data_IF_832845519557
#
_entry.id   IF_832845519557
#
_cell.length_a   1.000
_cell.length_b   1.000
_cell.length_c   1.000
_cell.angle_alpha   90.00
_cell.angle_beta   90.00
_cell.angle_gamma   90.00
#
_symmetry.space_group_name_H-M   'P 1'
#
loop_
_entity.id
_entity.type
_entity.pdbx_description
1 polymer ?
#
# COMPACT_ATOMS: atom_id res chain seq x y z
N UNK A 1 -6.07 -9.49 -19.54
CA UNK A 1 -6.79 -8.64 -18.70
C UNK A 1 -6.38 -7.54 -18.31
N UNK A 2 -6.87 -6.52 -18.40
CA UNK A 2 -6.55 -4.68 -18.04
C UNK A 2 -6.82 -4.23 -16.57
N UNK A 3 -5.60 -4.70 -16.00
CA UNK A 3 -5.03 -3.86 -14.22
C UNK A 3 -5.15 -2.88 -14.53
N UNK A 4 -5.73 -2.10 -13.64
CA UNK A 4 -6.00 -0.47 -13.32
C UNK A 4 -4.72 0.18 -12.44
N UNK A 5 -3.76 0.93 -12.87
CA UNK A 5 -3.30 1.43 -11.57
C UNK A 5 -3.31 2.55 -11.22
N UNK A 6 -3.32 2.48 -9.76
CA UNK A 6 -3.46 3.49 -8.91
C UNK A 6 -2.52 4.49 -8.50
N UNK A 7 -2.76 5.67 -8.74
CA UNK A 7 -1.74 6.76 -8.19
C UNK A 7 -1.78 6.90 -6.95
N UNK A 8 -1.01 6.55 -5.74
CA UNK A 8 -1.11 6.78 -4.64
C UNK A 8 -0.48 8.82 -4.16
N UNK A 9 -1.38 9.42 -3.73
CA UNK A 9 -0.95 10.81 -3.16
C UNK A 9 -1.03 11.06 -1.73
N UNK A 10 -0.18 11.21 -1.27
CA UNK A 10 0.13 11.23 0.04
C UNK A 10 -0.94 12.21 0.51
N UNK A 11 -1.45 12.50 1.98
CA UNK A 11 -2.19 13.62 2.52
C UNK A 11 -1.19 14.72 2.90
N UNK A 12 -1.91 16.15 2.57
CA UNK A 12 -0.72 17.32 3.30
C UNK A 12 -0.21 17.30 4.75
N UNK A 13 1.12 17.07 4.99
CA UNK A 13 1.36 17.14 6.49
C UNK A 13 1.55 15.70 6.40
N UNK A 14 1.25 14.72 6.13
CA UNK A 14 1.32 13.60 6.50
C UNK A 14 2.24 12.70 5.57
N UNK A 15 3.21 11.89 5.80
CA UNK A 15 4.26 11.07 5.00
C UNK A 15 3.27 9.59 4.50
N UNK A 16 1.93 9.40 4.42
CA UNK A 16 0.99 8.42 4.41
C UNK A 16 -0.07 9.00 3.96
N UNK A 17 -1.17 7.98 3.38
CA UNK A 17 -2.80 8.55 3.40
C UNK A 17 -3.39 7.63 4.27
N UNK A 18 -4.50 8.09 4.52
CA UNK A 18 -5.43 6.87 6.08
C UNK A 18 -6.45 7.83 5.69
N UNK A 19 -7.68 6.55 5.42
CA UNK A 19 -8.82 6.95 5.37
C UNK A 19 -9.57 5.40 5.64
N UNK A 20 -10.88 5.97 5.96
CA UNK A 20 -11.85 4.76 6.28
C UNK A 20 -12.62 4.72 4.59
N UNK A 21 -12.64 3.04 4.61
CA UNK A 21 -13.12 2.43 3.61
C UNK A 21 -14.99 1.70 4.21
N UNK A 22 -15.87 2.18 3.95
CA UNK A 22 -17.49 1.95 4.36
C UNK A 22 -18.02 0.91 2.93
N UNK A 23 -18.18 -0.07 3.37
CA UNK A 23 -18.98 -1.28 3.03
C UNK A 23 -20.28 -0.84 3.43
N UNK A 24 -21.41 0.15 3.36
CA UNK A 24 -22.58 0.41 3.97
C UNK A 24 -23.52 -0.44 3.74
N UNK A 25 -23.48 -0.77 2.38
CA UNK A 25 -24.38 -1.80 1.53
C UNK A 25 -24.48 -3.14 1.33
N UNK A 26 -23.15 -3.44 1.61
CA UNK A 26 -22.54 -4.99 1.55
C UNK A 26 -22.33 -5.09 -0.38
N UNK A 27 -22.19 -4.47 -0.81
CA UNK A 27 -22.03 -3.92 -2.01
C UNK A 27 -21.11 -3.68 -3.18
N UNK A 28 -20.04 -3.25 -2.13
CA UNK A 28 -18.99 -2.75 -3.13
C UNK A 28 -17.91 -3.45 -3.55
N UNK A 29 -17.33 -3.31 -4.33
CA UNK A 29 -16.80 -3.83 -5.07
C UNK A 29 -15.65 -3.48 -6.24
N UNK A 30 -14.35 -3.37 -5.67
CA UNK A 30 -13.20 -3.12 -6.69
C UNK A 30 -12.66 -3.51 -6.99
N UNK A 31 -12.57 -3.48 -8.37
CA UNK A 31 -11.63 -4.52 -9.39
C UNK A 31 -10.22 -4.45 -8.88
N UNK A 32 -9.98 -5.42 -9.75
CA UNK A 32 -8.25 -5.46 -9.69
C UNK A 32 -7.75 -5.03 -9.95
N UNK A 33 -6.22 -4.21 -9.24
CA UNK A 33 -5.87 -3.06 -9.28
C UNK A 33 -4.28 -3.18 -8.52
N UNK A 34 -3.10 -2.51 -8.77
CA UNK A 34 -2.32 -2.18 -7.98
C UNK A 34 -1.27 -0.81 -8.24
N UNK A 35 -0.68 -0.81 -7.11
CA UNK A 35 0.00 0.89 -6.71
C UNK A 35 1.02 0.62 -6.48
N UNK A 36 2.60 1.26 -6.45
CA UNK A 36 3.90 1.16 -6.02
C UNK A 36 3.77 2.02 -4.54
N UNK A 37 2.82 1.48 -3.74
CA UNK A 37 2.98 2.14 -2.10
C UNK A 37 2.04 0.56 -1.57
N UNK A 38 2.92 0.73 0.21
CA UNK A 38 2.70 -0.25 0.84
C UNK A 38 1.24 -0.09 1.36
N UNK A 39 0.13 -1.10 1.62
CA UNK A 39 -1.26 -0.76 1.81
C UNK A 39 -1.43 -1.78 2.76
N UNK A 40 -2.10 -1.45 3.96
CA UNK A 40 -2.48 -1.94 4.85
C UNK A 40 -4.02 -1.65 4.78
N UNK A 41 -5.19 -2.43 4.87
CA UNK A 41 -6.32 -2.69 5.58
C UNK A 41 -7.03 -3.27 6.71
N UNK A 42 -7.00 -2.72 7.56
CA UNK A 42 -7.60 -3.21 9.11
C UNK A 42 -9.09 -2.83 9.28
N UNK A 43 -9.57 -4.09 9.61
CA UNK A 43 -11.05 -3.83 10.12
C UNK A 43 -11.55 -4.06 11.39
N UNK A 44 -12.02 -2.51 11.27
CA UNK A 44 -12.65 -2.25 12.61
C UNK A 44 -14.28 -2.80 12.97
N UNK A 45 -14.92 -2.93 12.10
CA UNK A 45 -16.15 -3.58 12.43
C UNK A 45 -16.23 -4.15 11.15
N UNK A 46 -16.85 -5.31 11.22
CA UNK A 46 -18.10 -5.88 9.95
C UNK A 46 -16.91 -6.96 9.32
N UNK A 47 -16.59 -7.48 8.08
CA UNK A 47 -15.88 -8.51 7.58
C UNK A 47 -15.59 -7.74 6.25
N UNK A 48 -14.22 -8.51 5.69
CA UNK A 48 -13.81 -8.10 4.57
C UNK A 48 -13.42 -9.28 3.13
N UNK A 49 -14.00 -9.41 2.03
CA UNK A 49 -13.15 -10.54 1.76
C UNK A 49 -12.06 -9.86 0.34
N UNK A 50 -10.84 -10.28 0.53
CA UNK A 50 -10.10 -9.74 -0.28
C UNK A 50 -9.23 -10.76 -0.72
N UNK A 51 -9.15 -10.19 -2.29
CA UNK A 51 -8.56 -11.31 -3.20
C UNK A 51 -6.64 -10.19 -3.56
N UNK A 52 -6.04 -11.65 -3.36
CA UNK A 52 -4.58 -10.85 -3.64
C UNK A 52 -4.06 -11.72 -4.33
N UNK A 53 -3.73 -11.17 -5.84
CA UNK A 53 -3.12 -12.12 -6.96
C UNK A 53 -4.47 -13.04 -7.33
N UNK A 54 -4.19 -13.97 -6.82
CA UNK A 54 -4.72 -15.54 -6.64
C UNK A 54 -5.76 -15.96 -5.46
N UNK A 55 -5.07 -15.57 -4.20
CA UNK A 55 -5.45 -16.11 -2.94
C UNK A 55 -6.66 -15.06 -2.34
N UNK A 56 -7.42 -16.08 -2.11
CA UNK A 56 -8.48 -15.07 -1.56
C UNK A 56 -8.68 -15.45 0.22
N UNK A 57 -8.85 -14.01 0.98
CA UNK A 57 -8.64 -13.55 2.34
C UNK A 57 -10.02 -13.55 2.47
N UNK A 58 -10.30 -13.78 3.73
CA UNK A 58 -11.43 -13.36 4.59
C UNK A 58 -11.09 -12.46 6.04
N UNK A 59 -11.34 -11.38 5.87
CA UNK A 59 -10.78 -10.50 7.16
C UNK A 59 -12.13 -10.65 8.01
N UNK A 60 -12.01 -10.25 9.75
CA UNK A 60 -12.60 -9.93 10.47
C UNK A 60 -12.55 -9.04 10.80
N UNK A 61 -13.21 -8.53 12.03
CA UNK A 61 -12.64 -7.58 13.18
C UNK A 61 -11.86 -7.65 13.58
N UNK A 62 -10.86 -6.62 14.23
CA UNK A 62 -9.27 -6.88 14.13
C UNK A 62 -8.30 -7.32 14.11
N UNK A 63 -8.93 -7.65 12.57
CA UNK A 63 -7.69 -9.17 11.30
C UNK A 63 -6.92 -7.44 10.67
N UNK A 64 -6.28 -7.94 9.86
CA UNK A 64 -5.47 -7.09 9.21
C UNK A 64 -4.61 -7.84 7.73
N UNK A 65 -4.69 -7.09 6.87
CA UNK A 65 -3.62 -7.55 5.66
C UNK A 65 -2.62 -6.58 5.19
N UNK A 66 -1.57 -6.86 4.95
CA UNK A 66 -0.43 -5.95 4.34
C UNK A 66 -0.72 -6.30 2.74
N UNK A 67 -0.79 -5.38 1.61
CA UNK A 67 -0.36 -5.37 0.83
C UNK A 67 0.85 -4.92 -0.13
N UNK A 68 1.98 -5.26 -0.81
CA UNK A 68 2.84 -4.89 -1.04
C UNK A 68 2.89 -4.07 -2.23
N UNK A 69 3.91 -3.82 -2.69
CA UNK A 69 4.13 -2.44 -4.19
C UNK A 69 3.71 -3.66 -5.35
N UNK A 70 3.12 -3.12 -5.92
CA UNK A 70 2.85 -4.43 -6.98
C UNK A 70 2.41 -5.34 -7.08
N UNK A 71 1.51 -5.58 -6.28
CA UNK A 71 1.01 -6.68 -5.54
C UNK A 71 -1.02 -5.74 -6.33
N UNK A 72 -1.00 -7.25 -7.52
CA UNK A 72 -2.33 -7.18 -7.69
C UNK A 72 -3.59 -7.75 -6.43
N UNK A 73 -4.15 -7.10 -6.39
CA UNK A 73 -5.75 -6.57 -5.24
C UNK A 73 -7.34 -6.59 -5.60
N UNK A 74 -7.98 -6.98 -4.90
CA UNK A 74 -9.23 -6.42 -5.65
C UNK A 74 -10.18 -6.90 -3.86
N UNK A 75 -10.97 -5.74 -3.88
CA UNK A 75 -11.83 -5.84 -2.81
C UNK A 75 -13.31 -6.18 -2.91
N UNK A 76 -13.79 -7.25 -2.09
CA UNK A 76 -15.33 -7.49 -2.28
C UNK A 76 -15.71 -7.30 -0.45
N UNK A 77 -16.55 -6.33 -0.65
CA UNK A 77 -17.25 -6.33 -0.07
C UNK A 77 -19.04 -7.08 0.50
N UNK A 78 -18.92 -7.69 0.70
CA UNK A 78 -20.47 -8.33 0.62
C UNK A 78 -21.03 -8.08 1.62
N UNK A 79 -20.90 -7.94 2.75
CA UNK A 79 -21.53 -7.09 4.08
C UNK A 79 -20.93 -5.80 4.48
N UNK A 80 -22.04 -5.42 5.45
CA UNK A 80 -20.91 -3.91 5.79
C UNK A 80 -20.11 -4.31 6.68
N UNK A 81 -19.17 -3.31 6.76
CA UNK A 81 -17.89 -3.17 7.50
C UNK A 81 -17.60 -1.75 7.53
N UNK A 82 -16.29 -1.38 8.14
CA UNK A 82 -15.44 -0.54 8.14
C UNK A 82 -14.00 -0.76 8.78
N UNK A 83 -13.61 -0.44 7.63
CA UNK A 83 -12.22 -0.54 7.15
C UNK A 83 -11.15 0.39 6.82
N UNK A 84 -10.42 0.33 8.26
CA UNK A 84 -9.32 1.95 7.66
C UNK A 84 -8.33 1.17 7.00
N UNK A 85 -7.85 2.16 5.64
CA UNK A 85 -6.43 1.92 4.73
C UNK A 85 -5.37 2.83 5.07
N UNK A 86 -4.49 2.45 5.67
CA UNK A 86 -3.78 2.92 5.42
C UNK A 86 -2.18 2.65 3.72
N UNK A 87 -2.20 4.22 3.18
CA UNK A 87 -1.32 3.76 2.10
C UNK A 87 -0.28 4.26 2.31
N UNK A 88 1.40 3.74 2.63
CA UNK A 88 2.29 4.14 2.90
C UNK A 88 3.38 4.01 1.59
N UNK A 89 3.95 5.45 0.88
CA UNK A 89 4.97 5.51 -0.03
C UNK A 89 6.02 4.46 0.27
N UNK A 90 6.49 3.99 -0.99
CA UNK A 90 8.32 2.85 -0.31
C UNK A 90 9.65 3.75 -0.09
N UNK A 91 8.78 5.34 -0.42
CA UNK A 91 10.45 5.93 0.12
C UNK A 91 10.50 5.96 1.91
N UNK A 92 9.15 5.79 2.38
CA UNK A 92 9.37 5.87 3.81
C UNK A 92 10.56 4.55 4.64
N UNK A 93 10.73 3.38 3.38
CA UNK A 93 11.62 2.10 3.85
C UNK A 93 13.08 2.50 3.06
N UNK A 94 12.97 3.43 2.84
CA UNK A 94 14.55 3.35 1.60
C UNK A 94 15.67 3.16 2.36
N UNK A 95 16.03 3.41 3.99
CA UNK A 95 17.19 2.47 4.51
C UNK A 95 17.03 0.95 3.93
N UNK A 96 15.57 0.48 4.04
CA UNK A 96 15.65 -1.18 4.49
C UNK A 96 15.06 -1.93 2.83
N UNK A 97 15.88 -0.97 1.59
CA UNK A 97 15.51 -1.56 0.23
C UNK A 97 16.51 -2.83 0.62
N UNK A 98 16.06 -3.92 -0.50
CA UNK A 98 16.69 -4.93 -0.47
C UNK A 98 16.81 -4.83 -2.20
N UNK A 99 18.05 -4.16 -2.70
CA UNK A 99 18.09 -4.13 -4.09
C UNK A 99 17.47 -2.72 -4.84
N UNK A 100 16.92 -2.48 -5.94
CA UNK A 100 16.42 -1.39 -6.34
C UNK A 100 15.29 -1.13 -5.80
N UNK A 101 14.83 -0.59 -4.96
CA UNK A 101 13.66 -0.14 -4.37
C UNK A 101 12.65 -0.87 -3.94
N UNK A 102 12.94 -2.27 -3.74
CA UNK A 102 12.46 -3.24 -3.47
C UNK A 102 12.50 -3.60 -2.01
N UNK A 103 10.65 -3.53 -1.32
CA UNK A 103 11.16 -4.52 -0.33
C UNK A 103 9.88 -5.36 0.10
N UNK A 104 9.74 -6.02 1.00
CA UNK A 104 8.50 -6.95 0.92
C UNK A 104 8.10 -7.49 2.14
N UNK A 105 6.87 -7.64 2.89
CA UNK A 105 6.52 -7.58 4.08
C UNK A 105 5.43 -9.17 3.75
N UNK A 106 5.43 -9.91 4.17
CA UNK A 106 4.60 -11.10 4.67
C UNK A 106 3.41 -10.21 5.08
N UNK A 107 2.11 -10.48 4.14
CA UNK A 107 0.48 -10.70 4.49
C UNK A 107 0.46 -11.63 5.99
N UNK A 108 -0.24 -10.83 6.68
CA UNK A 108 -1.08 -11.13 7.99
C UNK A 108 -1.45 -12.64 7.79
N UNK A 109 -0.47 -13.66 7.31
CA UNK A 109 -0.82 -14.83 7.60
C UNK A 109 -1.56 -15.59 8.46
N UNK A 110 -2.63 -15.45 8.72
CA UNK A 110 -3.90 -15.91 10.16
C UNK A 110 -2.99 -15.39 11.11
N UNK A 111 -2.40 -14.60 11.69
CA UNK A 111 -1.68 -13.79 12.92
C UNK A 111 -2.65 -12.33 13.14
N UNK A 112 -3.35 -12.37 14.52
CA UNK A 112 -4.00 -11.54 15.15
C UNK A 112 -3.21 -10.87 15.58
N UNK A 113 -2.52 -9.51 14.89
CA UNK A 113 -1.53 -8.59 15.95
C UNK A 113 -1.92 -7.45 16.37
N UNK A 114 -2.91 -7.68 17.37
CA UNK A 114 -2.88 -6.79 18.28
C UNK A 114 -2.91 -5.36 18.03
N UNK A 115 -1.04 -5.24 17.88
CA UNK A 115 -0.74 -4.13 18.07
C UNK A 115 -0.37 -3.65 16.96
N UNK A 116 -0.39 -4.28 15.66
CA UNK A 116 -0.62 -3.55 14.05
C UNK A 116 -2.18 -2.81 14.14
N UNK A 117 -3.33 -3.86 14.37
CA UNK A 117 -4.73 -2.77 14.37
C UNK A 117 -4.89 -1.83 15.29
N UNK A 118 -4.19 -1.85 16.34
CA UNK A 118 -4.99 -1.29 17.81
C UNK A 118 -3.93 0.23 17.25
N UNK A 119 -2.92 0.18 16.85
CA UNK A 119 -2.21 1.18 16.13
C UNK A 119 -2.86 2.15 14.76
N UNK A 120 -3.53 1.49 13.98
CA UNK A 120 -4.19 1.92 12.81
C UNK A 120 -4.86 2.67 13.16
N UNK A 121 -6.01 2.08 14.24
CA UNK A 121 -7.32 2.10 14.82
C UNK A 121 -7.28 3.93 15.44
N UNK A 122 -6.18 3.44 15.95
CA UNK A 122 -5.90 5.07 17.29
C UNK A 122 -5.16 5.94 16.36
N UNK A 123 -4.49 5.98 15.51
CA UNK A 123 -4.43 6.88 14.34
C UNK A 123 -5.48 7.65 13.28
N UNK A 124 -6.41 6.64 13.18
CA UNK A 124 -7.42 7.16 12.25
C UNK A 124 -8.25 7.87 13.18
N UNK A 125 -8.65 7.69 15.09
CA UNK A 125 -9.25 8.33 16.04
C UNK A 125 -8.39 9.57 15.87
N UNK A 126 -7.54 9.36 15.98
CA UNK A 126 -6.66 10.78 16.56
C UNK A 126 -6.68 11.84 15.36
N UNK A 127 -6.90 11.43 13.63
CA UNK A 127 -6.72 11.87 12.48
C UNK A 127 -8.15 12.85 12.55
N UNK A 128 -9.29 11.78 13.12
CA UNK A 128 -10.36 12.95 13.18
C UNK A 128 -11.14 13.52 13.95
N UNK A 129 -10.33 13.48 15.05
CA UNK A 129 -10.34 14.23 16.21
C UNK A 129 -9.60 15.77 16.41
N UNK A 130 -8.37 15.77 15.62
CA UNK A 130 -8.01 17.35 15.52
C UNK A 130 -7.80 17.54 16.24
N UNK A 131 -7.35 17.48 17.42
CA UNK A 131 -6.86 17.98 19.10
C UNK A 131 -5.62 18.76 18.53
N UNK A 132 -5.43 19.41 19.61
CA UNK A 132 -3.91 20.07 19.48
C UNK A 132 -2.56 19.06 20.02
N UNK A 133 -1.84 19.02 18.65
CA UNK A 133 -0.78 18.77 18.37
C UNK A 133 -1.07 16.69 17.76
N UNK A 134 -2.10 16.92 17.62
CA UNK A 134 -3.06 15.62 16.69
C UNK A 134 -1.76 15.23 15.63
N UNK A 135 -0.99 15.73 15.07
CA UNK A 135 -0.04 15.50 14.13
C UNK A 135 1.01 14.97 14.84
N UNK A 136 1.60 15.44 15.60
CA UNK A 136 2.55 14.60 16.48
C UNK A 136 2.43 13.33 17.27
N UNK A 137 0.79 13.42 17.66
CA UNK A 137 0.74 12.18 17.90
C UNK A 137 0.62 10.92 17.00
N UNK A 138 -0.07 11.26 15.41
CA UNK A 138 0.05 10.60 14.54
C UNK A 138 1.30 10.06 14.07
N UNK A 139 1.96 11.02 14.46
CA UNK A 139 3.46 10.61 13.30
C UNK A 139 4.06 9.31 14.44
N UNK A 140 3.92 9.77 15.56
CA UNK A 140 4.85 8.85 16.55
C UNK A 140 4.07 7.71 16.31
N UNK A 141 3.16 7.05 16.03
CA UNK A 141 2.29 6.17 16.21
C UNK A 141 2.82 5.38 14.62
N UNK A 142 2.57 6.41 13.68
CA UNK A 142 2.75 5.67 12.81
C UNK A 142 4.90 5.03 12.25
N UNK A 143 5.55 5.52 12.96
CA UNK A 143 6.98 5.48 12.87
C UNK A 143 6.93 4.17 14.07
N UNK A 144 6.12 4.44 14.61
CA UNK A 144 5.85 2.77 15.93
C UNK A 144 5.59 1.71 14.43
N UNK A 145 4.12 2.03 14.19
CA UNK A 145 3.95 1.12 13.10
C UNK A 145 5.16 0.49 11.86
N UNK A 146 6.05 1.38 11.41
CA UNK A 146 6.99 1.17 10.63
C UNK A 146 7.86 0.39 11.03
N UNK A 147 8.65 0.97 12.35
CA UNK A 147 9.16 0.05 13.03
C UNK A 147 8.36 -1.39 13.16
N UNK A 148 7.55 -1.48 13.14
CA UNK A 148 6.75 -3.22 13.56
C UNK A 148 6.78 -4.08 12.14
N UNK A 149 6.55 -3.04 10.98
CA UNK A 149 6.21 -3.88 9.94
C UNK A 149 7.83 -4.19 9.74
N UNK A 150 8.98 -3.40 9.86
CA UNK A 150 10.40 -3.94 9.36
C UNK A 150 11.25 -4.81 10.00
N UNK A 151 10.36 -5.05 11.83
CA UNK A 151 11.06 -5.88 12.62
C UNK A 151 10.06 -7.16 12.56
N UNK A 152 9.22 -7.11 12.14
CA UNK A 152 8.46 -8.39 12.45
C UNK A 152 7.48 -9.19 10.92
N UNK A 153 7.33 -8.12 9.99
CA UNK A 153 6.95 -8.33 8.46
C UNK A 153 7.60 -8.57 7.14
N UNK A 154 8.72 -7.50 7.32
CA UNK A 154 10.24 -7.90 6.90
C UNK A 154 10.59 -9.29 5.77
N UNK A 155 10.19 -9.67 4.92
CA UNK A 155 11.18 -10.76 4.78
C UNK A 155 12.45 -10.54 4.03
N UNK A 156 13.58 -11.33 4.39
CA UNK A 156 14.35 -10.96 3.53
C UNK A 156 14.96 -11.89 2.56
N UNK A 157 14.72 -13.08 2.61
CA UNK A 157 14.07 -14.34 1.25
C UNK A 157 13.16 -14.18 0.93
N UNK A 158 13.74 -13.19 -0.85
CA UNK A 158 12.39 -13.83 -1.20
C UNK A 158 13.03 -14.05 -2.94
N UNK A 159 11.78 -14.86 -3.51
CA UNK A 159 12.19 -15.87 -4.65
C UNK A 159 12.96 -14.48 -5.89
N UNK A 160 13.88 -14.67 -6.32
CA UNK A 160 14.67 -14.16 -7.61
C UNK A 160 13.48 -13.91 -8.52
N UNK A 161 12.63 -14.72 -8.79
CA UNK A 161 11.17 -13.91 -10.06
C UNK A 161 10.73 -13.37 -9.51
N UNK A 162 10.12 -13.11 -8.10
CA UNK A 162 9.55 -11.89 -7.69
C UNK A 162 9.94 -10.89 -7.86
N UNK A 163 11.34 -10.66 -7.41
CA UNK A 163 12.06 -9.60 -7.47
C UNK A 163 12.63 -9.17 -8.87
N UNK A 164 13.10 -9.96 -10.04
CA UNK A 164 12.84 -9.85 -11.29
C UNK A 164 11.30 -8.84 -12.01
N UNK A 165 10.10 -9.55 -11.47
CA UNK A 165 8.89 -8.71 -11.82
C UNK A 165 8.51 -7.69 -11.47
N UNK A 166 9.08 -7.53 -9.76
CA UNK A 166 8.93 -6.16 -9.12
C UNK A 166 9.79 -5.10 -10.18
N UNK A 167 11.22 -5.52 -10.45
CA UNK A 167 11.89 -4.37 -10.58
C UNK A 167 11.71 -3.80 -12.00
N UNK A 168 10.38 -4.62 -12.77
CA UNK A 168 10.36 -4.53 -14.48
C UNK A 168 9.14 -4.05 -13.98
N UNK A 169 8.06 -4.13 -12.97
CA UNK A 169 7.27 -3.20 -12.93
C UNK A 169 7.34 -1.88 -12.32
N UNK A 170 8.34 -1.62 -11.21
CA UNK A 170 8.78 -0.49 -11.02
C UNK A 170 9.63 0.44 -11.82
N UNK A 171 10.37 0.18 -13.02
CA UNK A 171 10.70 0.81 -14.06
C UNK A 171 9.20 1.01 -14.90
N UNK A 172 8.54 0.29 -15.08
CA UNK A 172 7.56 0.96 -15.84
C UNK A 172 6.42 1.90 -15.07
N UNK A 173 6.34 1.81 -14.15
CA UNK A 173 6.21 2.78 -12.70
C UNK A 173 6.61 4.61 -13.44
N UNK A 174 8.26 4.06 -12.95
CA UNK A 174 9.24 5.35 -12.98
C UNK A 174 8.83 6.08 -14.17
N UNK A 175 8.45 5.41 -15.45
CA UNK A 175 8.25 5.70 -17.28
C UNK A 175 6.91 6.47 -17.23
N UNK A 176 6.34 5.58 -16.58
CA UNK A 176 4.49 6.37 -16.25
C UNK A 176 4.93 7.78 -15.25
N UNK A 177 4.86 7.92 -14.39
CA UNK A 177 5.37 8.85 -13.23
C UNK A 177 6.14 9.93 -14.50
N UNK A 178 7.16 10.00 -14.78
CA UNK A 178 7.56 10.80 -15.97
C UNK A 178 6.65 11.48 -17.08
N UNK A 179 5.96 10.71 -17.74
CA UNK A 179 5.58 11.06 -18.90
C UNK A 179 4.48 11.75 -18.59
N UNK A 180 3.47 11.45 -17.29
CA UNK A 180 2.49 12.11 -16.48
C UNK A 180 3.07 13.52 -15.98
N UNK A 181 3.98 13.77 -15.90
CA UNK A 181 4.76 15.38 -15.37
C UNK A 181 5.39 16.04 -16.45
N UNK A 182 5.72 15.50 -17.16
CA UNK A 182 6.42 15.60 -18.66
C UNK A 182 5.62 15.63 -19.67
N UNK A 183 4.25 15.45 -19.82
CA UNK A 183 3.40 15.76 -20.47
C UNK A 183 2.96 16.71 -21.57
N UNK A 184 3.43 17.69 -20.97
CA UNK A 184 3.57 19.06 -22.11
C UNK A 184 4.47 19.18 -22.70
N UNK A 185 5.84 18.20 -22.70
CA UNK A 185 6.92 18.16 -23.56
C UNK A 185 7.45 17.42 -24.65
N UNK A 186 8.40 17.72 -25.94
CA UNK A 186 8.20 16.57 -26.93
C UNK A 186 8.88 15.62 -26.14
N UNK A 187 8.23 14.22 -26.09
CA UNK A 187 9.04 12.97 -25.30
C UNK A 187 9.34 11.85 -26.38
N UNK A 188 10.13 12.10 -27.02
CA UNK A 188 10.56 10.87 -27.89
C UNK A 188 10.44 9.65 -27.25
N UNK A 189 11.19 8.22 -27.98
CA UNK A 189 11.63 6.80 -27.03
C UNK A 189 12.58 7.19 -26.60
N UNK A 190 13.75 7.67 -27.86
CA UNK A 190 14.82 7.52 -27.70
C UNK A 190 15.52 8.63 -26.23
N UNK A 191 14.88 9.91 -26.24
CA UNK A 191 14.67 10.74 -24.64
C UNK A 191 14.14 9.25 -23.50
N UNK A 192 13.70 8.69 -23.71
CA UNK A 192 12.95 7.87 -22.20
C UNK A 192 13.84 6.75 -22.48
N UNK A 193 14.28 6.25 -23.56
CA UNK A 193 15.46 5.48 -23.71
C UNK A 193 16.73 5.89 -22.70
N UNK A 194 17.21 6.72 -22.77
CA UNK A 194 18.68 7.43 -22.32
C UNK A 194 18.58 7.79 -20.48
N UNK A 195 17.37 8.43 -20.62
CA UNK A 195 16.94 8.55 -19.03
C UNK A 195 16.65 7.32 -18.71
N UNK A 196 16.32 6.19 -18.98
CA UNK A 196 16.14 4.98 -18.30
C UNK A 196 17.11 3.74 -18.64
N UNK A 197 17.46 4.22 -18.98
CA UNK A 197 19.30 3.38 -19.43
C UNK A 197 18.15 1.88 -20.34
N UNK A 198 17.28 2.18 -21.27
CA UNK A 198 17.25 1.27 -22.06
C UNK A 198 17.96 1.15 -23.76
N UNK A 199 18.32 0.18 -24.41
CA UNK A 199 19.21 0.81 -25.83
C UNK A 199 17.68 0.30 -26.42
N UNK A 200 18.14 1.78 -27.39
CA UNK A 200 17.02 1.89 -28.15
C UNK A 200 16.62 0.78 -29.29
#
# INVERSE_FOLDING_TARGET
MQFAHELIVPEVGFPFKLFLFEGREGHYHREKHWHRSIEIFAVQEGELDFILDTTHYHLGEGEFIIVNSNEVHAIHANRPNHTIVLQIPLNQFASYFTGEQFIWFSHSERTYDEQVACLIFRMYKVYRMQTDGYDFEILSMFYQLLHILVKKYRKLDVQDELLKSNQQLNRLGMITSYLKDHYMEDISLGKLAGIFGYSG
#
